data_IF_004848898865
#
_entry.id   IF_004848898865
#
_cell.length_a   1.000
_cell.length_b   1.000
_cell.length_c   1.000
_cell.angle_alpha   90.00
_cell.angle_beta   90.00
_cell.angle_gamma   90.00
#
_symmetry.space_group_name_H-M   'P 1'
#
loop_
_entity.id
_entity.type
_entity.pdbx_description
1 polymer ?
#
# COMPACT_ATOMS: atom_id res chain seq x y z
N UNK A 1 -15.03 -25.91 -12.49
CA UNK A 1 -15.56 -26.01 -10.96
C UNK A 1 -14.42 -25.52 -10.51
N UNK A 2 -14.77 -24.29 -9.85
CA UNK A 2 -13.40 -23.18 -9.19
C UNK A 2 -12.84 -24.12 -8.12
N UNK A 3 -12.12 -25.20 -7.88
CA UNK A 3 -11.42 -25.31 -6.74
C UNK A 3 -10.53 -24.69 -6.38
N UNK A 4 -11.35 -24.00 -5.12
CA UNK A 4 -11.26 -23.03 -3.81
C UNK A 4 -10.84 -23.86 -2.66
N UNK A 5 -9.26 -24.24 -2.52
CA UNK A 5 -8.88 -25.19 -1.32
C UNK A 5 -8.73 -24.39 -0.12
N UNK A 6 -8.36 -22.98 -0.04
CA UNK A 6 -7.96 -22.70 1.11
C UNK A 6 -9.33 -21.88 1.80
N UNK A 7 -10.05 -22.43 2.42
CA UNK A 7 -11.37 -22.17 3.39
C UNK A 7 -10.82 -20.93 4.66
N UNK A 8 -11.50 -20.00 5.09
CA UNK A 8 -11.72 -19.22 5.93
C UNK A 8 -12.57 -20.21 7.41
N UNK A 9 -11.88 -20.43 8.37
CA UNK A 9 -12.25 -21.29 9.27
C UNK A 9 -13.38 -20.30 9.85
N UNK A 10 -13.26 -18.94 10.04
CA UNK A 10 -14.08 -17.72 11.14
C UNK A 10 -15.39 -17.66 10.00
N UNK A 11 -15.26 -17.63 8.82
CA UNK A 11 -16.62 -17.65 8.11
C UNK A 11 -16.52 -17.77 6.74
N UNK A 12 -17.53 -17.59 6.08
CA UNK A 12 -17.45 -18.68 4.76
C UNK A 12 -16.82 -18.11 3.25
N UNK A 13 -15.86 -17.72 3.78
CA UNK A 13 -15.16 -17.34 2.26
C UNK A 13 -13.90 -17.97 2.11
N UNK A 14 -13.60 -18.08 0.84
CA UNK A 14 -12.60 -19.52 0.15
C UNK A 14 -12.39 -18.87 -0.67
N UNK A 15 -10.71 -18.81 -1.40
CA UNK A 15 -9.93 -18.72 -2.35
C UNK A 15 -9.15 -20.02 -2.75
N UNK A 16 -8.66 -19.54 -3.66
CA UNK A 16 -7.83 -20.62 -4.95
C UNK A 16 -6.35 -19.71 -4.51
N UNK A 17 -5.78 -19.62 -3.80
CA UNK A 17 -4.56 -19.26 -3.06
C UNK A 17 -3.99 -18.58 -1.67
N UNK A 18 -3.36 -19.18 -1.00
CA UNK A 18 -2.99 -18.73 0.54
C UNK A 18 -2.94 -17.52 0.82
N UNK A 19 -2.57 -16.74 -0.07
CA UNK A 19 -2.02 -15.30 0.06
C UNK A 19 -3.48 -14.54 0.16
N UNK A 20 -4.31 -15.01 -0.34
CA UNK A 20 -5.72 -14.51 -0.10
C UNK A 20 -6.31 -14.88 0.96
N UNK A 21 -6.72 -15.93 1.33
CA UNK A 21 -6.67 -16.32 2.97
C UNK A 21 -6.38 -16.01 3.87
N UNK A 22 -4.81 -15.45 3.66
CA UNK A 22 -3.89 -14.79 4.64
C UNK A 22 -4.13 -13.52 4.87
N UNK A 23 -4.77 -12.81 3.50
CA UNK A 23 -4.50 -11.00 3.71
C UNK A 23 -6.60 -11.60 4.67
N UNK A 24 -7.35 -12.59 4.14
CA UNK A 24 -9.02 -12.27 4.31
C UNK A 24 -8.68 -12.14 6.05
N UNK A 25 -8.04 -13.29 6.51
CA UNK A 25 -7.90 -13.26 7.95
C UNK A 25 -7.14 -12.29 8.91
N UNK A 26 -6.70 -11.39 8.33
CA UNK A 26 -6.61 -10.32 8.78
C UNK A 26 -7.56 -9.30 9.33
N UNK A 27 -8.92 -9.55 8.45
CA UNK A 27 -9.80 -8.87 8.51
C UNK A 27 -10.83 -9.08 10.12
N UNK A 28 -10.63 -10.89 10.08
CA UNK A 28 -11.12 -11.21 11.46
C UNK A 28 -10.45 -10.59 12.53
N UNK A 29 -9.17 -10.90 12.59
CA UNK A 29 -8.42 -9.81 13.16
C UNK A 29 -8.52 -8.28 13.49
N UNK A 30 -10.06 -7.81 13.68
CA UNK A 30 -10.52 -6.43 13.86
C UNK A 30 -9.70 -5.21 14.07
N UNK A 31 -8.46 -5.22 14.48
CA UNK A 31 -7.31 -4.15 14.62
C UNK A 31 -6.09 -4.29 14.18
N UNK A 32 -5.56 -4.94 12.94
CA UNK A 32 -4.09 -5.18 12.22
C UNK A 32 -4.15 -3.66 11.61
N UNK A 33 -3.37 -3.16 11.46
CA UNK A 33 -3.20 -2.13 10.28
C UNK A 33 -3.18 -2.51 9.07
N UNK A 34 -4.43 -2.32 8.69
CA UNK A 34 -4.32 -3.15 6.76
C UNK A 34 -2.78 -2.62 6.27
N UNK A 35 -2.57 -3.45 5.82
CA UNK A 35 -0.78 -3.69 5.12
C UNK A 35 -0.42 -2.49 4.47
N UNK A 36 0.22 -2.33 5.43
CA UNK A 36 0.80 -0.47 4.30
C UNK A 36 0.90 -0.56 2.86
N UNK A 37 0.02 0.27 2.08
CA UNK A 37 0.38 -0.28 0.77
C UNK A 37 1.01 1.14 0.39
N UNK A 38 2.18 1.44 0.55
CA UNK A 38 2.90 2.39 0.35
C UNK A 38 3.44 2.91 -1.66
N UNK A 39 2.83 2.00 -2.28
CA UNK A 39 2.56 2.11 -3.80
C UNK A 39 1.38 2.31 -3.90
N UNK A 40 0.94 3.39 -4.04
CA UNK A 40 -0.20 4.20 -4.66
C UNK A 40 -0.12 4.98 -6.08
N UNK A 41 -1.18 4.15 -6.95
CA UNK A 41 -0.82 5.05 -8.44
C UNK A 41 -1.97 6.61 -8.26
N UNK A 42 -1.05 7.12 -8.93
CA UNK A 42 -1.61 8.75 -8.89
C UNK A 42 -3.02 8.84 -9.85
N UNK A 43 -3.04 7.77 -11.21
CA UNK A 43 -4.17 7.98 -12.49
C UNK A 43 -4.96 7.33 -11.79
N UNK A 44 -4.85 6.03 -11.16
CA UNK A 44 -5.98 5.08 -10.45
C UNK A 44 -6.21 5.08 -8.90
N UNK A 45 -7.33 5.02 -7.98
CA UNK A 45 -7.24 4.65 -6.83
C UNK A 45 -6.79 3.55 -6.56
N UNK A 46 -5.53 2.66 -6.88
CA UNK A 46 -5.47 1.51 -6.60
C UNK A 46 -4.17 1.52 -5.90
N UNK A 47 -3.91 1.11 -4.97
CA UNK A 47 -2.32 0.80 -4.06
C UNK A 47 -2.09 -0.73 -4.21
N UNK A 48 -0.73 -0.31 -3.61
CA UNK A 48 -0.20 -2.31 -4.25
C UNK A 48 0.89 -2.22 -2.86
N UNK A 49 1.31 -3.23 -2.15
CA UNK A 49 2.14 -3.54 -1.02
C UNK A 49 3.47 -3.55 -1.28
N UNK A 50 3.72 -3.84 -2.85
CA UNK A 50 5.20 -4.08 -3.52
C UNK A 50 5.63 -3.45 -4.82
N UNK A 51 6.55 -2.64 -4.48
CA UNK A 51 6.79 -1.79 -6.24
C UNK A 51 6.71 -2.56 -7.51
N UNK A 52 6.98 -3.89 -7.42
CA UNK A 52 6.93 -4.60 -8.75
C UNK A 52 5.20 -4.88 -9.42
N UNK A 53 4.52 -5.06 -8.16
CA UNK A 53 3.37 -5.35 -8.50
C UNK A 53 2.40 -3.72 -8.92
N UNK A 54 2.99 -2.51 -8.18
CA UNK A 54 2.96 -1.20 -8.83
C UNK A 54 3.30 -1.13 -10.31
N UNK A 55 4.78 -1.00 -10.64
CA UNK A 55 4.91 -0.82 -11.82
C UNK A 55 5.23 -1.92 -12.82
N UNK A 56 4.40 -2.97 -12.72
CA UNK A 56 3.41 -4.11 -13.41
C UNK A 56 2.41 -3.32 -13.75
N UNK A 57 1.70 -3.28 -13.03
CA UNK A 57 0.19 -1.98 -13.17
C UNK A 57 0.61 -0.88 -13.99
N UNK A 58 1.17 0.02 -13.86
CA UNK A 58 1.23 1.03 -14.21
C UNK A 58 1.73 0.86 -15.75
N UNK A 59 3.16 0.06 -16.38
CA UNK A 59 3.52 -0.48 -17.29
C UNK A 59 2.48 -0.67 -18.36
N UNK A 60 1.33 -1.43 -17.82
CA UNK A 60 0.13 -1.72 -18.56
C UNK A 60 -0.49 -0.89 -18.73
N UNK A 61 -1.03 -0.18 -17.83
CA UNK A 61 -2.26 0.38 -17.48
C UNK A 61 -1.91 2.52 -18.07
N UNK A 62 -1.14 2.26 -17.56
CA UNK A 62 -1.11 4.02 -17.73
C UNK A 62 0.10 4.43 -18.25
N UNK A 63 1.44 3.84 -18.24
CA UNK A 63 2.85 3.99 -19.10
C UNK A 63 3.40 3.94 -18.19
N UNK A 64 5.09 4.05 -17.86
CA UNK A 64 6.31 4.26 -16.83
C UNK A 64 5.63 5.65 -15.71
N UNK A 65 4.67 5.52 -14.91
CA UNK A 65 4.70 6.56 -13.84
C UNK A 65 5.54 5.21 -12.64
N UNK A 66 5.95 6.56 -11.52
CA UNK A 66 6.82 6.55 -10.72
C UNK A 66 5.80 5.92 -9.56
N UNK A 67 6.28 5.34 -8.16
CA UNK A 67 5.69 4.96 -7.32
C UNK A 67 6.02 6.62 -6.07
N UNK A 68 5.13 7.39 -5.95
CA UNK A 68 4.99 8.07 -4.68
C UNK A 68 4.90 7.25 -3.65
N UNK A 69 6.14 7.01 -2.89
CA UNK A 69 6.27 6.64 -1.65
C UNK A 69 5.57 7.89 -0.81
N UNK A 70 4.64 7.53 -0.59
CA UNK A 70 4.06 8.82 0.19
C UNK A 70 4.62 8.33 1.77
N UNK A 71 5.95 8.37 2.31
CA UNK A 71 5.82 8.81 3.50
C UNK A 71 6.30 9.96 3.84
N UNK A 72 5.46 11.06 3.65
CA UNK A 72 5.20 12.01 4.60
C UNK A 72 4.37 11.24 6.27
N UNK A 73 5.84 11.06 7.19
CA UNK A 73 5.38 11.66 8.15
C UNK A 73 5.83 13.33 8.43
N UNK A 74 4.22 13.82 7.75
CA UNK A 74 4.18 15.11 8.46
C UNK A 74 3.67 14.56 9.94
N UNK A 75 5.02 14.86 10.57
CA UNK A 75 4.68 15.08 11.93
C UNK A 75 4.18 16.93 11.67
N UNK A 76 3.22 17.12 11.54
CA UNK A 76 2.91 18.44 11.60
C UNK A 76 3.36 18.79 13.13
N UNK A 77 3.96 19.12 13.59
CA UNK A 77 4.39 19.67 15.04
C UNK A 77 3.79 21.44 14.81
N UNK A 78 2.52 21.65 14.89
CA UNK A 78 2.39 22.93 15.19
C UNK A 78 2.84 23.42 16.54
N UNK A 79 4.31 24.24 16.17
CA UNK A 79 4.40 25.46 17.20
C UNK A 79 4.71 26.39 16.22
N UNK A 80 3.63 27.61 16.31
CA UNK A 80 3.45 28.59 15.87
C UNK A 80 4.76 29.52 15.59
N UNK A 81 5.74 29.87 14.76
CA UNK A 81 6.60 30.77 14.78
C UNK A 81 6.97 30.31 13.01
N UNK A 82 6.42 31.16 12.32
CA UNK A 82 6.85 30.96 11.14
C UNK A 82 8.24 31.18 10.19
N UNK A 83 9.36 30.29 10.45
CA UNK A 83 10.21 30.19 9.99
C UNK A 83 10.71 29.23 8.84
N UNK A 84 10.29 28.60 7.60
CA UNK A 84 10.75 27.58 7.11
C UNK A 84 12.19 27.79 6.78
N UNK A 85 13.38 27.41 7.07
CA UNK A 85 14.50 27.55 6.14
C UNK A 85 14.34 26.18 5.23
N UNK A 86 14.43 27.16 4.22
CA UNK A 86 15.27 26.20 3.07
C UNK A 86 16.68 25.87 3.02
N UNK A 87 17.08 24.69 3.09
CA UNK A 87 18.75 24.56 2.92
C UNK A 87 18.98 22.94 2.21
N UNK A 88 18.95 24.00 0.81
CA UNK A 88 19.84 23.37 -0.47
C UNK A 88 20.89 23.36 0.32
N UNK A 89 21.91 22.52 0.52
CA UNK A 89 23.35 22.29 -0.43
C UNK A 89 23.88 20.93 0.29
N UNK A 90 24.64 20.94 -0.73
CA UNK A 90 25.55 20.06 -1.25
C UNK A 90 26.27 18.57 -0.30
N UNK A 91 26.35 17.80 -1.22
CA UNK A 91 27.83 16.49 -1.47
C UNK A 91 28.53 16.55 0.02
N UNK A 92 29.02 15.34 0.29
CA UNK A 92 30.29 15.04 0.27
C UNK A 92 30.47 13.33 -0.05
#
# INVERSE_FOLDING_TARGET
>A
MSKKPYKCSQCSYACRQSYCLNQHMLQHENDQPKPDKPHRCTVCDRSFTTLAMFTSHCNSQHGNIKSTKDTLIEISAIHGDGIVENLQEFSQ
#
